data_IF_035440215152
#
_entry.id   IF_035440215152
#
_cell.length_a   1.000
_cell.length_b   1.000
_cell.length_c   1.000
_cell.angle_alpha   90.00
_cell.angle_beta   90.00
_cell.angle_gamma   90.00
#
_symmetry.space_group_name_H-M   'P 1'
#
loop_
_entity.id
_entity.type
_entity.pdbx_description
1 polymer ?
#
# COMPACT_ATOMS: atom_id res chain seq x y z
N UNK A 1 35.23 3.68 8.15
CA UNK A 1 33.79 3.81 7.52
C UNK A 1 32.73 3.27 7.85
N UNK A 2 31.73 3.87 8.36
CA UNK A 2 30.47 2.89 8.56
C UNK A 2 29.34 2.99 7.87
N UNK A 3 28.41 1.65 8.08
CA UNK A 3 27.30 1.40 7.17
C UNK A 3 26.53 2.41 7.52
N UNK A 4 25.69 3.52 6.33
CA UNK A 4 24.73 3.96 6.03
C UNK A 4 23.35 2.98 6.48
N UNK A 5 22.64 3.57 7.49
CA UNK A 5 20.99 3.01 7.96
C UNK A 5 20.14 3.52 6.67
N UNK A 6 19.95 1.97 6.31
CA UNK A 6 18.46 2.49 5.23
C UNK A 6 17.12 2.41 6.09
N UNK A 7 16.52 3.55 6.24
CA UNK A 7 15.64 3.32 7.00
C UNK A 7 14.09 2.85 5.68
N UNK A 8 13.73 2.05 6.35
CA UNK A 8 12.59 1.61 5.30
C UNK A 8 11.07 1.67 5.63
N UNK A 9 11.63 2.51 6.59
CA UNK A 9 10.01 3.01 7.36
C UNK A 9 9.74 4.60 6.86
N UNK A 10 11.07 5.72 6.53
CA UNK A 10 10.94 6.61 5.84
C UNK A 10 10.74 6.56 4.18
N UNK A 11 11.44 5.51 3.64
CA UNK A 11 11.46 5.57 2.43
C UNK A 11 9.94 5.35 2.09
N UNK A 12 9.37 4.01 2.76
CA UNK A 12 7.72 3.94 2.44
C UNK A 12 6.99 4.84 2.78
N UNK A 13 7.24 5.82 3.90
CA UNK A 13 6.16 6.92 3.96
C UNK A 13 6.31 7.78 2.44
N UNK A 14 7.66 8.29 2.15
CA UNK A 14 7.92 9.01 1.46
C UNK A 14 6.80 8.44 0.08
N UNK A 15 6.93 7.72 -0.33
CA UNK A 15 6.92 6.23 -1.56
C UNK A 15 4.96 6.65 -1.26
N UNK A 16 3.98 6.35 -0.12
CA UNK A 16 2.85 6.19 0.23
C UNK A 16 2.60 7.45 -0.46
N UNK A 17 3.10 8.87 -0.13
CA UNK A 17 2.71 10.07 -0.34
C UNK A 17 2.99 10.43 -1.80
N UNK A 18 3.55 9.58 -2.40
CA UNK A 18 4.04 10.18 -3.94
C UNK A 18 3.00 9.67 -4.50
N UNK A 19 2.54 8.03 -3.97
CA UNK A 19 1.24 6.72 -5.02
C UNK A 19 0.04 7.26 -4.67
N UNK A 20 -0.11 8.40 -3.48
CA UNK A 20 -1.82 8.73 -3.60
C UNK A 20 -1.72 10.48 -4.28
N UNK A 21 -1.05 11.08 -4.32
CA UNK A 21 -0.45 12.02 -5.33
C UNK A 21 -1.33 11.63 -7.04
N UNK A 22 -0.78 10.68 -7.18
CA UNK A 22 -0.48 9.23 -8.34
C UNK A 22 -2.19 9.33 -8.44
N UNK A 23 -3.04 8.79 -7.36
CA UNK A 23 -4.01 8.68 -7.38
C UNK A 23 -5.49 9.47 -7.34
N UNK A 24 -5.31 10.64 -6.86
CA UNK A 24 -5.74 11.75 -6.69
C UNK A 24 -5.57 12.64 -8.60
N UNK A 25 -4.90 12.19 -9.34
CA UNK A 25 -4.46 12.69 -10.61
C UNK A 25 -5.34 11.59 -11.59
N UNK A 26 -5.46 10.54 -10.84
CA UNK A 26 -6.14 9.42 -11.60
C UNK A 26 -7.32 9.42 -11.26
N UNK A 27 -8.17 9.73 -10.69
CA UNK A 27 -9.30 10.22 -10.09
C UNK A 27 -9.85 11.35 -10.88
N UNK A 28 -9.16 12.75 -11.02
CA UNK A 28 -9.47 14.01 -11.65
C UNK A 28 -9.27 13.32 -13.61
N UNK A 29 -8.80 12.15 -13.86
CA UNK A 29 -9.21 11.15 -15.27
C UNK A 29 -10.33 10.26 -14.84
N UNK A 30 -11.41 10.31 -14.31
CA UNK A 30 -12.03 9.52 -14.09
C UNK A 30 -11.77 8.30 -13.87
N UNK A 31 -10.33 8.14 -13.54
CA UNK A 31 -10.04 6.42 -13.43
C UNK A 31 -9.32 6.41 -11.76
N UNK A 32 -10.31 5.34 -11.35
CA UNK A 32 -10.48 5.00 -9.74
C UNK A 32 -9.92 4.14 -9.69
N UNK A 33 -8.34 3.63 -9.12
CA UNK A 33 -7.89 2.72 -8.86
C UNK A 33 -8.56 1.85 -7.65
N UNK A 34 -8.10 0.81 -8.03
CA UNK A 34 -8.80 -0.77 -6.66
C UNK A 34 -7.62 -1.57 -6.53
N UNK A 35 -7.28 -2.30 -5.46
CA UNK A 35 -7.39 -2.98 -4.67
C UNK A 35 -7.98 -4.51 -4.93
N UNK A 36 -7.59 -5.77 -5.51
CA UNK A 36 -8.09 -6.65 -5.88
C UNK A 36 -7.45 -7.68 -4.67
N UNK A 37 -7.45 -8.68 -4.08
CA UNK A 37 -6.77 -9.97 -3.29
C UNK A 37 -7.32 -10.93 -3.55
N UNK A 38 -6.79 -12.30 -4.23
CA UNK A 38 -7.37 -13.21 -4.25
C UNK A 38 -6.73 -14.13 -3.50
N UNK A 39 -7.04 -15.20 -2.37
CA UNK A 39 -6.51 -15.83 -1.46
C UNK A 39 -7.35 -17.72 -1.71
N UNK A 40 -6.37 -18.74 -1.72
CA UNK A 40 -6.97 -20.01 -1.66
C UNK A 40 -6.43 -20.64 -0.64
N UNK A 41 -7.08 -21.40 0.11
CA UNK A 41 -6.89 -21.76 1.41
C UNK A 41 -6.55 -20.62 2.86
N UNK A 42 -7.59 -20.98 3.56
CA UNK A 42 -7.43 -19.68 4.74
C UNK A 42 -6.81 -20.26 5.64
N UNK A 43 -5.67 -19.89 6.43
CA UNK A 43 -5.92 -20.34 8.07
C UNK A 43 -6.87 -19.78 9.38
N UNK A 44 -6.84 -20.43 9.74
CA UNK A 44 -7.45 -19.89 11.19
C UNK A 44 -7.09 -18.60 11.61
N UNK A 45 -7.66 -17.42 11.68
CA UNK A 45 -7.68 -16.03 12.00
C UNK A 45 -7.05 -15.21 10.79
N UNK A 46 -7.39 -15.96 9.72
CA UNK A 46 -6.98 -14.97 8.64
C UNK A 46 -5.22 -14.70 8.32
N UNK A 47 -5.14 -14.16 7.16
CA UNK A 47 -4.04 -14.11 6.46
C UNK A 47 -3.28 -12.71 7.19
N UNK A 48 -2.96 -12.20 7.91
CA UNK A 48 -2.15 -11.14 8.62
C UNK A 48 -1.55 -10.38 7.25
N UNK A 49 -1.00 -10.89 6.12
CA UNK A 49 -0.61 -10.00 4.62
C UNK A 49 -1.37 -9.74 4.29
N UNK A 50 -2.56 -10.49 3.74
CA UNK A 50 -4.06 -9.60 3.25
C UNK A 50 -4.48 -8.23 4.28
N UNK A 51 -4.78 -8.50 5.07
CA UNK A 51 -5.06 -7.53 6.47
C UNK A 51 -3.85 -6.09 6.24
N UNK A 52 -2.72 -6.60 6.04
CA UNK A 52 -2.14 -5.49 6.09
C UNK A 52 -2.05 -4.76 4.83
N UNK A 53 -1.97 -5.56 3.31
CA UNK A 53 -2.29 -4.89 2.20
C UNK A 53 -3.67 -4.26 1.81
N UNK A 54 -4.38 -4.35 2.77
CA UNK A 54 -5.69 -4.70 2.51
C UNK A 54 -5.86 -2.76 3.17
N UNK A 55 -5.26 -2.76 4.55
CA UNK A 55 -5.25 -1.39 5.46
C UNK A 55 -4.24 -0.24 4.63
N UNK A 56 -3.68 -0.88 3.79
CA UNK A 56 -2.23 0.12 3.43
C UNK A 56 -2.91 0.48 1.88
N UNK A 57 -3.96 -0.16 1.21
CA UNK A 57 -4.84 0.56 -0.13
C UNK A 57 -6.05 1.08 0.55
N UNK A 58 -6.42 1.35 1.73
CA UNK A 58 -7.58 1.66 2.43
C UNK A 58 -6.75 2.89 3.08
N UNK A 59 -5.72 3.40 3.31
CA UNK A 59 -4.91 4.69 3.45
C UNK A 59 -4.38 5.39 2.65
N UNK A 60 -4.37 4.96 1.86
CA UNK A 60 -4.15 5.05 -0.24
C UNK A 60 -5.16 5.93 -0.65
N UNK A 61 -6.45 5.46 -0.60
CA UNK A 61 -7.92 5.79 -1.20
C UNK A 61 -8.20 4.98 -1.54
N UNK A 62 -7.93 3.52 -1.90
CA UNK A 62 -8.31 2.54 -2.53
C UNK A 62 -9.66 1.64 -2.24
#
# INVERSE_FOLDING_TARGET
MTAIALSGKDAAAEIRARVKERFARLESMGVIPGLAIVTVGEPPGGNPYVRSKTRAAEELGV
#
